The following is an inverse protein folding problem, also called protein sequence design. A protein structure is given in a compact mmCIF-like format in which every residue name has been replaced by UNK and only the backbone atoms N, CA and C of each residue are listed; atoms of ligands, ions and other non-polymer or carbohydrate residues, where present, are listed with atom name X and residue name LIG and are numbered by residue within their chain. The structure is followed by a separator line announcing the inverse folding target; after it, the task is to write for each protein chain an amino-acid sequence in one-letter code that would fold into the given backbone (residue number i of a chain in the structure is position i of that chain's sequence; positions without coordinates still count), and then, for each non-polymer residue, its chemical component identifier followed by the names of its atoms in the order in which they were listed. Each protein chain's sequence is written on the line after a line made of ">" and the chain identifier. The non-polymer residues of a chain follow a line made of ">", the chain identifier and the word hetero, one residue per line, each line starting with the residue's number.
data_IF_765625879334
#
_entry.id   IF_765625879334
#
_cell.length_a   1.000
_cell.length_b   1.000
_cell.length_c   1.000
_cell.angle_alpha   90.00
_cell.angle_beta   90.00
_cell.angle_gamma   90.00
#
_symmetry.space_group_name_H-M   'P 1'
#
loop_
_entity.id
_entity.type
_entity.pdbx_description
1 polymer ?
#
# COMPACT_ATOMS: atom_id res chain seq x y z
N UNK A 1 6.01 -11.67 16.06
CA UNK A 1 4.63 -10.25 16.34
C UNK A 1 4.97 -9.37 15.15
N UNK A 2 3.66 -8.56 14.90
CA UNK A 2 3.76 -7.74 13.98
C UNK A 2 5.03 -6.56 13.90
N UNK A 3 5.61 -6.38 15.42
CA UNK A 3 6.88 -5.24 15.74
C UNK A 3 7.67 -6.14 14.89
N UNK A 4 7.58 -7.67 15.15
CA UNK A 4 9.51 -8.03 15.01
C UNK A 4 9.43 -8.18 13.62
N UNK A 5 7.65 -8.43 12.69
CA UNK A 5 8.22 -8.71 11.06
C UNK A 5 8.57 -7.12 10.65
N UNK A 6 8.25 -5.66 11.32
CA UNK A 6 8.01 -4.83 10.97
C UNK A 6 9.75 -4.60 11.06
N UNK A 7 10.31 -4.51 12.17
CA UNK A 7 11.72 -4.47 12.35
C UNK A 7 12.18 -5.19 11.71
N UNK A 8 12.65 -6.65 11.70
CA UNK A 8 12.69 -7.49 10.23
C UNK A 8 13.02 -6.79 9.06
N UNK A 9 11.39 -5.76 8.34
CA UNK A 9 11.44 -5.62 6.82
C UNK A 9 12.19 -4.09 6.97
N UNK A 10 12.20 -3.51 7.64
CA UNK A 10 12.90 -2.60 8.44
C UNK A 10 14.19 -2.31 7.87
N UNK A 11 14.83 -3.32 8.64
CA UNK A 11 16.18 -3.53 8.83
C UNK A 11 16.81 -4.29 7.23
N UNK A 12 16.17 -4.82 6.83
CA UNK A 12 16.07 -5.68 5.94
C UNK A 12 16.94 -4.84 4.48
N UNK A 13 16.03 -3.68 4.60
CA UNK A 13 15.71 -3.06 3.35
C UNK A 13 16.36 -1.33 3.74
N UNK A 14 17.42 -1.11 4.87
CA UNK A 14 17.56 -0.14 5.34
C UNK A 14 16.34 1.41 5.28
N UNK A 15 15.34 0.89 5.92
CA UNK A 15 14.15 1.55 5.23
C UNK A 15 14.17 2.76 6.28
N UNK A 16 14.14 4.03 5.41
CA UNK A 16 14.07 5.87 6.17
C UNK A 16 13.16 6.18 6.46
N UNK A 17 12.05 5.29 5.69
CA UNK A 17 10.58 5.76 5.94
C UNK A 17 9.61 4.93 6.32
N UNK A 18 8.59 4.86 6.75
CA UNK A 18 7.72 4.20 6.88
C UNK A 18 6.56 5.08 6.63
N UNK A 19 5.30 4.12 5.66
CA UNK A 19 3.82 4.55 6.20
C UNK A 19 3.17 3.42 6.76
N UNK A 20 2.43 4.04 7.78
CA UNK A 20 0.94 3.37 8.71
C UNK A 20 -0.17 3.90 8.51
N UNK A 21 -0.68 3.18 9.35
CA UNK A 21 -2.65 3.19 9.73
C UNK A 21 -1.98 3.29 10.70
N UNK A 22 -2.54 4.30 11.60
CA UNK A 22 -3.71 4.62 13.15
C UNK A 22 -3.32 3.32 14.13
N UNK A 23 -4.11 2.44 13.52
CA UNK A 23 -3.76 0.89 14.22
C UNK A 23 -2.51 0.01 14.10
N UNK A 24 -1.39 0.31 13.80
CA UNK A 24 -0.19 -0.25 13.48
C UNK A 24 1.18 0.43 13.38
N UNK A 25 0.87 1.75 14.15
CA UNK A 25 1.79 2.71 14.65
C UNK A 25 3.01 2.40 15.63
N UNK A 26 2.02 1.75 16.59
CA UNK A 26 3.37 1.05 17.65
C UNK A 26 4.47 0.22 17.17
N UNK A 27 3.79 -0.43 16.14
CA UNK A 27 4.73 -1.77 15.78
C UNK A 27 5.76 -1.27 14.93
N UNK A 28 6.18 0.21 14.97
CA UNK A 28 7.05 1.53 14.58
C UNK A 28 8.14 1.56 15.63
N UNK A 29 8.08 1.40 16.82
CA UNK A 29 8.45 2.14 18.27
C UNK A 29 10.02 2.01 18.24
N UNK A 30 10.51 2.78 18.66
CA UNK A 30 11.97 2.27 18.36
C UNK A 30 13.28 2.61 17.46
N UNK A 31 12.30 2.70 16.30
CA UNK A 31 12.72 2.07 15.36
C UNK A 31 13.42 3.84 14.31
N UNK A 32 14.78 3.35 14.21
CA UNK A 32 15.77 4.84 12.94
C UNK A 32 15.34 5.12 11.70
N UNK A 33 14.02 5.37 11.87
CA UNK A 33 13.14 5.96 10.61
C UNK A 33 12.24 7.21 11.05
N UNK A 34 11.78 7.78 10.04
CA UNK A 34 10.81 8.64 9.49
C UNK A 34 9.67 7.81 9.30
N UNK A 35 8.61 8.05 10.42
CA UNK A 35 7.00 7.69 10.50
C UNK A 35 6.26 7.92 10.02
N UNK A 36 5.30 8.27 8.88
CA UNK A 36 4.09 9.10 8.51
C UNK A 36 2.96 8.46 9.05
N UNK A 37 1.70 8.48 9.60
CA UNK A 37 0.39 8.14 10.22
C UNK A 37 -0.16 8.37 9.03
N UNK A 38 -0.75 7.11 8.72
CA UNK A 38 -2.71 7.72 7.94
C UNK A 38 -3.31 7.21 8.60
N UNK A 39 -3.80 8.37 9.16
CA UNK A 39 -5.38 7.97 9.92
C UNK A 39 -6.67 7.78 8.76
N UNK A 40 -6.48 6.59 9.03
CA UNK A 40 -7.99 5.73 7.95
C UNK A 40 -9.37 6.48 8.60
N UNK A 41 -9.95 6.90 9.46
CA UNK A 41 -10.57 7.68 9.49
C UNK A 41 -11.08 9.21 8.74
N UNK A 42 -9.82 9.55 8.40
CA UNK A 42 -9.54 11.12 7.42
C UNK A 42 -10.13 10.92 5.93
N UNK A 43 -10.36 9.25 6.14
CA UNK A 43 -11.10 9.19 4.45
C UNK A 43 -12.01 8.71 4.43
N UNK A 44 -13.04 8.57 5.27
CA UNK A 44 -14.43 8.47 5.20
C UNK A 44 -15.22 9.51 4.92
N UNK A 45 -16.48 9.28 4.08
CA UNK A 45 -17.16 10.16 3.81
C UNK A 45 -17.59 11.18 4.70
N UNK A 46 -17.40 12.72 4.36
CA UNK A 46 -18.41 13.95 5.02
C UNK A 46 -20.07 13.67 4.74
N UNK A 47 -20.91 12.56 5.41
CA UNK A 47 -21.65 12.42 5.05
C UNK A 47 -22.64 11.53 6.38
N UNK A 48 -23.49 11.31 6.44
CA UNK A 48 -24.10 11.08 7.59
C UNK A 48 -23.49 9.49 7.83
N UNK A 49 -23.42 9.29 6.61
CA UNK A 49 -22.77 7.40 6.52
C UNK A 49 -21.91 7.75 7.08
N UNK A 50 -21.31 8.19 6.38
CA UNK A 50 -19.75 7.98 7.55
C UNK A 50 -19.23 8.74 8.55
N UNK A 51 -20.23 9.95 9.59
CA UNK A 51 -19.95 9.39 10.40
C UNK A 51 -20.18 8.38 11.24
N UNK A 52 -21.02 7.75 10.63
CA UNK A 52 -21.48 6.46 11.68
C UNK A 52 -20.47 5.19 11.35
N UNK A 53 -20.06 5.21 10.20
CA UNK A 53 -18.69 4.80 10.04
C UNK A 53 -17.16 4.92 11.02
N UNK A 54 -17.24 6.27 10.82
CA UNK A 54 -16.52 6.88 11.79
C UNK A 54 -16.39 6.81 13.45
N UNK A 55 -17.48 6.45 14.02
CA UNK A 55 -17.99 6.14 15.34
C UNK A 55 -17.82 5.16 15.28
N UNK A 56 -18.35 3.70 14.54
CA UNK A 56 -17.35 2.27 14.90
C UNK A 56 -16.39 1.99 14.32
N UNK A 57 -15.42 2.63 13.65
CA UNK A 57 -14.24 2.66 13.60
C UNK A 57 -13.45 3.06 15.15
N UNK A 58 -13.67 4.13 15.43
CA UNK A 58 -13.40 4.39 16.77
C UNK A 58 -13.78 3.50 17.72
N UNK A 59 -14.94 3.21 17.83
CA UNK A 59 -15.24 1.64 18.63
C UNK A 59 -14.06 1.09 18.66
N UNK A 60 -14.57 0.67 17.66
CA UNK A 60 -13.40 -0.66 16.93
C UNK A 60 -11.24 -0.63 17.68
N UNK A 61 -11.11 0.39 17.59
CA UNK A 61 -9.53 0.74 17.66
C UNK A 61 -9.36 1.24 19.24
N UNK A 62 -9.91 1.19 19.88
CA UNK A 62 -10.59 1.72 21.30
C UNK A 62 -9.52 1.02 22.07
N UNK A 63 -7.93 1.26 22.73
CA UNK A 63 -7.18 0.75 22.88
C UNK A 63 -6.58 -0.22 22.20
N UNK A 64 -6.58 0.20 21.16
CA UNK A 64 -5.75 -1.11 19.95
C UNK A 64 -4.63 0.21 19.46
N UNK A 65 -4.26 1.38 19.53
CA UNK A 65 -4.02 2.44 19.27
C UNK A 65 -3.03 2.73 20.24
N UNK A 66 -1.17 2.95 19.54
CA UNK A 66 -0.68 3.60 20.52
C UNK A 66 0.74 4.19 19.67
N UNK A 67 1.57 5.54 20.40
CA UNK A 67 1.81 6.27 19.69
C UNK A 67 3.39 5.63 19.71
N UNK A 68 4.24 5.76 18.34
CA UNK A 68 5.17 5.12 18.46
C UNK A 68 6.45 5.99 18.99
N UNK A 69 6.53 5.69 20.18
CA UNK A 69 7.88 6.37 20.59
C UNK A 69 9.71 6.12 20.50
N UNK A 70 10.16 6.81 20.15
CA UNK A 70 11.59 6.74 19.64
C UNK A 70 11.75 6.58 18.52
N UNK A 71 10.79 7.06 17.34
CA UNK A 71 11.13 6.95 15.79
C UNK A 71 11.84 8.83 15.72
N UNK A 72 12.68 8.44 14.77
CA UNK A 72 13.14 9.87 14.76
C UNK A 72 12.98 10.89 13.60
N UNK A 73 11.42 10.93 13.19
CA UNK A 73 10.48 12.05 13.19
C UNK A 73 9.42 10.72 12.47
N UNK A 74 8.22 11.87 13.43
CA UNK A 74 7.11 11.34 13.04
C UNK A 74 6.14 12.64 12.22
N UNK A 75 5.51 12.40 11.51
CA UNK A 75 4.67 13.13 10.58
C UNK A 75 3.01 12.37 10.84
N UNK A 76 2.19 13.43 11.33
CA UNK A 76 0.71 13.09 10.23
C UNK A 76 0.62 13.51 8.84
N UNK A 77 0.07 12.33 8.16
CA UNK A 77 -0.43 12.38 6.56
C UNK A 77 -0.41 13.86 6.28
N UNK A 78 -1.40 14.31 6.70
CA UNK A 78 -1.84 15.80 6.06
C UNK A 78 -0.56 16.68 6.18
N UNK A 79 0.21 16.74 7.14
CA UNK A 79 1.51 17.58 7.94
C UNK A 79 2.53 17.55 6.46
N UNK A 80 2.71 16.33 5.94
CA UNK A 80 3.62 15.68 5.07
C UNK A 80 3.41 16.21 3.67
N UNK A 81 1.61 16.06 3.48
CA UNK A 81 1.46 16.45 1.93
C UNK A 81 1.89 17.44 2.19
N UNK A 82 1.51 18.89 2.73
CA UNK A 82 1.65 20.26 2.96
C UNK A 82 3.39 20.46 2.63
N UNK A 83 4.10 19.80 3.22
CA UNK A 83 5.40 19.90 3.04
C UNK A 83 5.83 19.45 1.60
N UNK A 84 5.19 18.51 1.24
CA UNK A 84 5.63 18.08 -0.26
C UNK A 84 5.23 19.00 -1.28
N UNK A 85 3.88 19.91 -0.98
CA UNK A 85 3.52 21.08 -1.81
C UNK A 85 4.09 22.18 -1.95
N UNK A 86 4.05 22.32 -0.78
CA UNK A 86 5.49 23.18 -0.34
C UNK A 86 6.95 23.47 -0.76
N UNK A 87 7.44 21.88 -0.65
CA UNK A 87 8.60 21.54 -1.52
C UNK A 87 8.59 21.72 -3.15
N UNK A 88 7.11 21.26 -3.66
CA UNK A 88 7.12 21.20 -5.14
C UNK A 88 6.76 22.47 -5.74
N UNK A 89 5.89 23.50 -4.87
CA UNK A 89 5.92 24.83 -5.36
C UNK A 89 7.55 25.88 -5.22
N UNK A 90 8.11 25.43 -4.44
CA UNK A 90 9.43 26.37 -4.51
C UNK A 90 10.46 25.62 -5.48
N UNK A 91 10.50 24.06 -5.84
CA UNK A 91 11.92 23.74 -6.24
C UNK A 91 11.20 23.10 -7.72
N UNK A 92 9.80 22.69 -8.01
CA UNK A 92 9.25 22.38 -9.15
C UNK A 92 9.54 20.96 -8.90
N UNK A 93 8.84 20.00 -9.80
CA UNK A 93 8.72 18.31 -9.46
C UNK A 93 10.14 17.73 -9.34
N UNK A 94 10.02 17.21 -8.54
CA UNK A 94 11.49 15.60 -8.69
C UNK A 94 11.53 15.55 -10.67
N UNK A 95 12.89 15.43 -10.89
CA UNK A 95 12.73 14.58 -11.76
C UNK A 95 12.75 13.25 -11.56
N UNK A 96 11.91 12.54 -12.76
CA UNK A 96 11.75 10.89 -12.27
C UNK A 96 13.02 10.40 -12.40
N UNK A 97 12.72 8.86 -12.16
CA UNK A 97 14.11 8.19 -12.44
C UNK A 97 13.93 7.12 -13.76
N UNK A 98 15.02 7.67 -14.82
CA UNK A 98 15.52 6.97 -15.77
C UNK A 98 16.07 6.02 -15.94
N UNK A 99 16.50 5.48 -14.91
CA UNK A 99 17.37 3.86 -15.00
C UNK A 99 16.41 3.07 -14.64
N UNK A 100 16.33 2.27 -16.27
CA UNK A 100 14.77 1.19 -16.27
C UNK A 100 15.53 -0.25 -14.89
N UNK A 101 17.06 0.00 -14.74
CA UNK A 101 17.60 -1.16 -13.80
C UNK A 101 17.02 -0.92 -12.45
N UNK A 102 17.03 -0.17 -11.88
CA UNK A 102 16.86 0.62 -10.62
C UNK A 102 15.79 -0.31 -9.94
N UNK A 103 16.14 0.03 -8.74
CA UNK A 103 15.07 -1.35 -7.72
C UNK A 103 13.75 -0.44 -7.54
N UNK A 104 12.68 -0.28 -8.01
CA UNK A 104 11.67 0.39 -8.09
C UNK A 104 10.79 -0.02 -6.89
N UNK A 105 10.82 -1.49 -6.86
CA UNK A 105 10.17 -2.34 -5.42
C UNK A 105 10.97 -3.55 -4.85
N UNK A 106 10.76 -3.35 -3.47
CA UNK A 106 11.36 -4.78 -3.12
C UNK A 106 9.98 -5.54 -1.94
N UNK A 107 10.04 -6.72 -2.76
CA UNK A 107 8.75 -7.76 -2.46
C UNK A 107 8.88 -8.39 -1.28
N UNK A 108 7.98 -8.17 0.00
CA UNK A 108 8.89 -9.58 1.12
C UNK A 108 8.08 -11.12 0.67
N UNK A 109 8.62 -11.73 0.56
CA UNK A 109 8.71 -13.39 0.27
C UNK A 109 7.50 -14.12 1.44
N UNK A 110 6.70 -14.90 1.25
CA UNK A 110 5.96 -15.69 2.38
C UNK A 110 6.70 -17.11 2.50
N UNK A 111 7.96 -17.16 3.13
CA UNK A 111 8.70 -18.63 3.19
C UNK A 111 8.17 -19.45 4.11
N UNK A 112 7.68 -20.35 3.61
CA UNK A 112 7.41 -21.68 4.52
C UNK A 112 8.50 -22.16 5.16
N UNK A 113 9.61 -21.86 5.52
CA UNK A 113 10.72 -22.59 5.84
C UNK A 113 11.61 -21.81 6.45
N UNK A 114 11.33 -20.41 6.40
CA UNK A 114 12.64 -19.23 7.10
C UNK A 114 12.35 -17.76 7.21
N UNK A 115 13.50 -16.88 7.41
CA UNK A 115 12.87 -15.48 7.24
C UNK A 115 12.08 -15.00 6.21
N UNK A 116 11.26 -14.34 6.02
CA UNK A 116 11.13 -13.98 4.51
C UNK A 116 12.34 -13.07 3.71
N UNK A 117 12.12 -13.55 2.64
CA UNK A 117 13.40 -12.41 1.26
C UNK A 117 12.75 -11.34 1.31
N UNK A 118 13.37 -10.17 0.78
CA UNK A 118 13.14 -9.42 -0.26
C UNK A 118 13.62 -9.85 -1.88
N UNK A 119 12.39 -9.49 -2.61
CA UNK A 119 12.85 -9.51 -4.02
C UNK A 119 12.87 -8.26 -4.57
N UNK A 120 13.81 -8.06 -5.17
CA UNK A 120 14.15 -7.10 -6.23
C UNK A 120 13.49 -6.37 -7.42
N UNK A 121 12.88 -5.67 -7.47
CA UNK A 121 12.09 -5.88 -8.92
C UNK A 121 12.19 -4.64 -9.75
N UNK A 122 12.97 -4.29 -10.40
CA UNK A 122 13.43 -3.73 -11.27
C UNK A 122 12.12 -2.33 -12.32
N UNK A 123 12.49 -1.28 -12.27
CA UNK A 123 11.67 -0.61 -13.07
C UNK A 123 11.14 -1.19 -14.54
N UNK A 124 11.56 -1.95 -15.12
CA UNK A 124 11.49 -2.73 -15.98
C UNK A 124 10.70 -4.16 -16.23
N UNK A 125 11.25 -4.35 -15.21
CA UNK A 125 10.69 -5.64 -14.71
C UNK A 125 9.30 -5.36 -14.33
N UNK A 126 8.98 -4.16 -13.78
CA UNK A 126 7.67 -4.15 -13.32
C UNK A 126 6.41 -3.60 -14.59
N UNK A 127 7.29 -2.89 -15.84
CA UNK A 127 6.57 -2.25 -16.53
C UNK A 127 6.44 -3.51 -17.77
N UNK A 128 7.44 -4.18 -18.04
CA UNK A 128 7.48 -5.18 -18.74
C UNK A 128 6.49 -6.20 -18.57
N UNK A 129 6.30 -6.56 -17.27
CA UNK A 129 5.18 -7.50 -17.24
C UNK A 129 3.80 -7.16 -17.81
N UNK A 130 3.62 -5.26 -17.20
CA UNK A 130 2.22 -4.77 -17.42
C UNK A 130 2.11 -4.70 -19.13
N UNK A 131 2.76 -4.84 -19.66
CA UNK A 131 2.74 -4.22 -21.52
C UNK A 131 2.64 -6.06 -21.42
N UNK A 132 3.23 -7.43 -21.36
CA UNK A 132 3.20 -8.75 -21.71
C UNK A 132 1.58 -8.84 -21.22
N UNK A 133 0.67 -8.25 -20.26
CA UNK A 133 -0.50 -8.55 -19.47
C UNK A 133 -1.74 -8.19 -20.52
N UNK A 134 -1.40 -6.74 -21.10
CA UNK A 134 -2.07 -5.94 -21.77
C UNK A 134 -2.21 -6.72 -22.71
N UNK A 135 -1.51 -6.63 -23.66
CA UNK A 135 -0.57 -7.81 -24.83
C UNK A 135 -1.69 -9.30 -24.52
N UNK A 136 -1.67 -10.10 -23.76
CA UNK A 136 -2.08 -11.29 -23.40
C UNK A 136 -3.87 -10.71 -23.52
N UNK A 137 -4.36 -9.84 -22.52
CA UNK A 137 -6.11 -9.20 -22.60
C UNK A 137 -6.48 -8.99 -23.73
N UNK A 138 -5.74 -8.64 -24.20
CA UNK A 138 -6.27 -7.85 -25.48
C UNK A 138 -6.08 -9.02 -26.68
N UNK A 139 -4.77 -9.49 -26.95
CA UNK A 139 -4.99 -10.29 -28.61
C UNK A 139 -5.32 -11.43 -28.17
N UNK A 140 -4.93 -12.41 -26.91
CA UNK A 140 -5.13 -13.35 -26.37
C UNK A 140 -7.02 -13.75 -26.22
N UNK A 141 -6.72 -13.24 -25.09
CA UNK A 141 -8.66 -13.18 -24.22
C UNK A 141 -9.34 -12.32 -25.33
N UNK A 142 -8.90 -11.11 -25.79
CA UNK A 142 -10.06 -10.52 -27.47
C UNK A 142 -10.69 -9.96 -26.27
N UNK A 143 -10.31 -8.76 -25.03
CA UNK A 143 -10.74 -8.26 -24.44
C UNK A 143 -10.48 -6.80 -24.83
N UNK A 144 -11.05 -6.15 -25.16
CA UNK A 144 -10.55 -4.48 -25.82
C UNK A 144 -10.47 -3.61 -24.32
N UNK A 145 -9.73 -2.91 -24.18
CA UNK A 145 -9.19 -2.18 -22.75
C UNK A 145 -9.97 -0.59 -22.59
N UNK A 146 -10.82 -0.24 -22.10
CA UNK A 146 -11.43 0.87 -22.24
C UNK A 146 -11.37 1.49 -21.15
N UNK A 147 -10.18 2.37 -21.60
CA UNK A 147 -10.09 2.98 -19.77
C UNK A 147 -10.23 4.08 -19.54
N UNK A 148 -11.60 4.64 -20.38
CA UNK A 148 -12.86 5.54 -20.24
C UNK A 148 -14.06 5.23 -19.50
N UNK A 149 -13.74 3.67 -19.81
CA UNK A 149 -15.40 2.98 -19.34
C UNK A 149 -15.14 2.21 -18.41
N UNK A 150 -13.93 1.07 -18.35
CA UNK A 150 -13.77 0.38 -18.11
C UNK A 150 -12.98 0.43 -16.61
N UNK A 151 -13.14 -0.38 -15.23
CA UNK A 151 -12.23 0.04 -14.00
C UNK A 151 -11.83 -1.34 -13.58
N UNK A 152 -10.91 -1.34 -12.92
CA UNK A 152 -10.01 -2.38 -12.07
C UNK A 152 -10.25 -2.69 -11.28
N UNK A 153 -11.24 -3.92 -10.81
CA UNK A 153 -11.42 -3.96 -9.40
C UNK A 153 -10.39 -4.57 -8.66
N UNK A 154 -9.51 -3.81 -7.87
CA UNK A 154 -8.68 -4.56 -6.79
C UNK A 154 -9.13 -5.48 -5.78
N UNK A 155 -9.52 -6.24 -5.62
CA UNK A 155 -9.73 -7.30 -4.71
C UNK A 155 -8.15 -7.61 -4.16
N UNK A 156 -7.57 -8.26 -4.68
CA UNK A 156 -6.86 -8.69 -3.83
C UNK A 156 -5.93 -7.33 -3.26
N UNK A 157 -5.10 -8.05 -2.36
CA UNK A 157 -3.88 -7.51 -1.50
C UNK A 157 -2.75 -6.78 -2.19
N UNK A 158 -2.50 -5.38 -2.57
CA UNK A 158 -1.75 -4.65 -2.95
C UNK A 158 -0.08 -4.94 -2.51
N UNK A 159 -0.28 -5.72 -1.06
CA UNK A 159 0.94 -5.85 -0.64
C UNK A 159 1.52 -7.47 -1.18
N UNK A 160 0.47 -7.96 -1.78
CA UNK A 160 0.74 -9.45 -2.55
C UNK A 160 1.60 -9.18 -3.73
N UNK A 161 2.23 -9.66 -4.42
CA UNK A 161 3.23 -9.65 -5.53
C UNK A 161 1.98 -9.31 -6.91
N UNK A 162 0.77 -10.35 -7.07
CA UNK A 162 0.01 -9.97 -8.03
C UNK A 162 -1.34 -9.23 -7.80
N UNK A 163 -1.50 -9.05 -6.49
CA UNK A 163 -2.04 -7.69 -5.85
C UNK A 163 -1.70 -6.17 -6.65
N UNK A 164 -0.15 -6.13 -6.29
CA UNK A 164 0.46 -5.13 -6.67
C UNK A 164 0.87 -4.94 -8.66
N UNK A 165 1.47 -5.86 -8.97
CA UNK A 165 1.57 -6.21 -9.79
C UNK A 165 0.24 -5.95 -11.31
N UNK A 166 -0.86 -7.22 -11.02
CA UNK A 166 -1.57 -7.29 -11.80
C UNK A 166 -3.12 -5.99 -11.86
N UNK A 167 -3.12 -5.39 -10.61
CA UNK A 167 -4.48 -4.52 -9.77
C UNK A 167 -3.61 -3.84 -9.68
N UNK A 168 -2.93 -3.39 -9.25
CA UNK A 168 -2.44 -1.72 -8.90
C UNK A 168 -1.52 -1.23 -10.13
N UNK A 169 -0.28 -1.49 -10.78
CA UNK A 169 0.45 -1.34 -11.14
C UNK A 169 0.10 -1.12 -13.24
N UNK A 170 -0.72 -2.32 -13.50
CA UNK A 170 -1.09 -2.58 -14.60
C UNK A 170 -2.32 -1.44 -14.88
N UNK A 171 -2.91 -1.34 -14.46
CA UNK A 171 -4.20 -0.28 -14.36
C UNK A 171 -3.63 0.63 -14.38
N UNK A 172 -2.62 1.51 -13.73
CA UNK A 172 -1.86 2.94 -13.62
C UNK A 172 -0.77 2.77 -14.99
N UNK A 173 -0.47 2.13 -15.75
CA UNK A 173 0.28 1.76 -16.75
C UNK A 173 -0.66 2.30 -17.87
N UNK A 174 -2.02 1.42 -17.87
CA UNK A 174 -2.82 2.14 -19.40
C UNK A 174 -4.14 2.81 -18.73
N UNK A 175 -3.83 3.89 -17.51
CA UNK A 175 -4.60 4.83 -16.95
C UNK A 175 -5.84 4.64 -16.71
N UNK A 176 -6.08 2.96 -16.51
CA UNK A 176 -7.35 2.59 -16.34
C UNK A 176 -7.76 3.22 -14.56
N UNK A 177 -9.26 3.23 -14.63
CA UNK A 177 -9.78 3.36 -12.80
C UNK A 177 -9.61 2.40 -12.04
N UNK A 178 -9.32 2.34 -10.64
CA UNK A 178 -8.81 1.70 -10.20
C UNK A 178 -10.44 1.59 -8.84
N UNK A 179 -10.79 -0.03 -8.39
CA UNK A 179 -12.30 0.23 -7.43
C UNK A 179 -11.46 -0.98 -6.50
N UNK A 180 -10.84 0.15 -5.49
CA UNK A 180 -10.14 -1.07 -4.49
C UNK A 180 -11.48 -1.82 -3.22
N UNK A 181 -11.21 -2.97 -3.80
CA UNK A 181 -12.24 -3.53 -2.60
C UNK A 181 -11.69 -3.74 -0.99
N UNK A 182 -11.57 -3.10 0.04
CA UNK A 182 -11.48 -3.55 1.32
C UNK A 182 -12.70 -4.60 1.84
N UNK A 183 -13.32 -5.50 1.08
CA UNK A 183 -13.98 -6.19 1.67
C UNK A 183 -13.46 -7.87 1.74
N UNK A 184 -12.97 -7.91 2.99
CA UNK A 184 -12.71 -9.29 3.17
C UNK A 184 -13.97 -9.80 3.48
N UNK A 185 -14.13 -10.59 1.90
CA UNK A 185 -15.75 -12.16 2.18
C UNK A 185 -15.07 -12.91 3.02
N UNK A 186 -15.92 -12.99 4.46
CA UNK A 186 -15.13 -14.34 4.69
C UNK A 186 -15.72 -15.55 4.30
N UNK A 187 -14.29 -16.06 4.21
CA UNK A 187 -14.78 -17.46 3.88
C UNK A 187 -15.39 -18.44 4.48
N UNK A 188 -15.89 -19.42 3.96
CA UNK A 188 -16.53 -20.62 4.70
C UNK A 188 -15.78 -21.34 5.93
N UNK A 189 -14.45 -21.39 5.79
CA UNK A 189 -13.87 -21.58 7.34
C UNK A 189 -13.95 -20.48 8.20
N UNK A 190 -14.19 -19.15 7.98
CA UNK A 190 -14.15 -18.00 8.96
C UNK A 190 -14.97 -17.99 9.72
N UNK A 191 -16.27 -18.56 9.10
CA UNK A 191 -17.82 -18.59 9.99
C UNK A 191 -17.71 -19.82 10.78
N UNK A 192 -17.11 -20.92 10.63
CA UNK A 192 -16.87 -21.60 11.80
C UNK A 192 -16.16 -21.37 13.27
N UNK A 193 -15.22 -20.65 12.67
CA UNK A 193 -14.28 -20.06 14.23
C UNK A 193 -14.96 -19.28 14.81
N UNK A 194 -16.59 -18.72 14.73
CA UNK A 194 -17.05 -17.47 15.12
C UNK A 194 -18.75 -18.67 15.76
N UNK A 195 -18.73 -19.40 15.67
CA UNK A 195 -19.85 -20.67 16.83
C UNK A 195 -18.75 -21.14 17.87
#
# INVERSE_FOLDING_TARGET
>A
SVASEAKYAVDLVDAKFAFCFDVSEKAFAGMNLTLVKCKTASYFPKTPYGWIANAMYKKKIKGKTAPAVGVTRFYEWSDFLKQGRAYIAKNGNPEPATDPQATAAIMMTGGTTGNPKGVMLSSEAINNLSYELVDVVEDTIKIDLDPDHDAMLTALPVFHGFGFALCMHVSMCVGMPQSLSLIHIPSPRDRQKSR
#
